data_IF_369137039894
#
_entry.id   IF_369137039894
#
_cell.length_a   1.000
_cell.length_b   1.000
_cell.length_c   1.000
_cell.angle_alpha   90.00
_cell.angle_beta   90.00
_cell.angle_gamma   90.00
#
_symmetry.space_group_name_H-M   'P 1'
#
loop_
_entity.id
_entity.type
_entity.pdbx_description
1 polymer ?
#
# COMPACT_ATOMS: atom_id res chain seq x y z
N UNK A 1 -48.14 41.96 -35.41
CA UNK A 1 -48.29 40.26 -35.06
C UNK A 1 -46.56 40.19 -35.49
N UNK A 2 -46.05 39.75 -34.45
CA UNK A 2 -45.45 38.60 -34.54
C UNK A 2 -44.04 38.70 -35.57
N UNK A 3 -42.77 38.96 -35.01
CA UNK A 3 -41.60 37.97 -33.81
C UNK A 3 -41.57 36.80 -34.69
N UNK A 4 -40.19 36.84 -35.14
CA UNK A 4 -39.46 35.66 -34.74
C UNK A 4 -37.49 35.94 -34.88
N UNK A 5 -37.35 36.10 -33.68
CA UNK A 5 -35.53 35.88 -33.39
C UNK A 5 -35.71 34.42 -33.49
N UNK A 6 -34.60 34.01 -33.87
CA UNK A 6 -34.26 32.84 -34.28
C UNK A 6 -32.71 32.72 -33.57
N UNK A 7 -32.92 32.42 -32.25
CA UNK A 7 -31.79 32.09 -31.19
C UNK A 7 -31.23 30.99 -31.61
N UNK A 8 -29.98 30.68 -32.22
CA UNK A 8 -29.51 29.20 -32.01
C UNK A 8 -28.66 28.93 -31.02
N UNK A 9 -29.79 28.54 -29.89
CA UNK A 9 -29.42 28.08 -29.04
C UNK A 9 -27.91 26.20 -29.41
N UNK A 10 -27.45 26.95 -29.53
CA UNK A 10 -25.95 25.10 -29.77
C UNK A 10 -26.06 24.86 -28.48
N UNK A 11 -26.59 23.84 -27.95
CA UNK A 11 -26.84 22.79 -26.60
C UNK A 11 -25.43 21.86 -26.56
N UNK A 12 -24.97 22.51 -25.99
CA UNK A 12 -23.11 21.85 -25.62
C UNK A 12 -23.97 20.84 -24.66
N UNK A 13 -24.21 19.96 -25.07
CA UNK A 13 -24.30 18.59 -24.15
C UNK A 13 -22.95 18.02 -23.45
N UNK A 14 -22.52 18.86 -22.13
CA UNK A 14 -21.71 18.75 -21.65
C UNK A 14 -22.28 17.36 -20.75
N UNK A 15 -20.93 15.69 -21.90
CA UNK A 15 -21.37 14.13 -20.69
C UNK A 15 -20.22 15.15 -19.35
N UNK A 16 -21.20 15.09 -18.15
CA UNK A 16 -20.17 14.74 -17.23
C UNK A 16 -19.98 13.11 -16.61
N UNK A 17 -19.26 12.85 -17.50
CA UNK A 17 -17.98 11.94 -17.15
C UNK A 17 -17.61 12.18 -15.98
N UNK A 18 -18.40 11.84 -14.71
CA UNK A 18 -17.37 11.74 -13.37
C UNK A 18 -16.81 10.42 -12.91
N UNK A 19 -15.59 10.87 -13.44
CA UNK A 19 -14.41 10.52 -13.73
C UNK A 19 -13.96 9.72 -12.30
N UNK A 20 -14.96 8.69 -11.69
CA UNK A 20 -14.52 8.19 -10.06
C UNK A 20 -13.42 7.57 -10.33
N UNK A 21 -12.00 8.05 -10.51
CA UNK A 21 -10.79 7.90 -10.14
C UNK A 21 -10.67 6.76 -8.79
N UNK A 22 -11.89 5.44 -8.52
CA UNK A 22 -11.99 4.74 -7.27
C UNK A 22 -11.38 3.31 -7.36
N UNK A 23 -10.31 3.03 -6.66
CA UNK A 23 -9.69 1.87 -6.50
C UNK A 23 -10.54 0.50 -6.21
N UNK A 24 -10.53 -0.27 -7.37
CA UNK A 24 -11.08 -1.50 -7.20
C UNK A 24 -10.19 -2.61 -7.09
N UNK A 25 -10.32 -3.77 -6.22
CA UNK A 25 -9.62 -5.04 -6.30
C UNK A 25 -10.37 -5.73 -7.41
N UNK A 26 -9.98 -7.13 -7.91
CA UNK A 26 -10.31 -7.78 -8.64
C UNK A 26 -11.05 -9.28 -7.85
N UNK A 27 -12.17 -9.74 -7.82
CA UNK A 27 -12.25 -11.08 -7.58
C UNK A 27 -13.14 -11.91 -8.15
N UNK A 28 -13.26 -12.97 -7.55
CA UNK A 28 -13.90 -14.20 -8.71
C UNK A 28 -13.92 -15.08 -7.73
N UNK A 29 -15.17 -16.29 -8.10
CA UNK A 29 -15.07 -17.63 -7.38
C UNK A 29 -13.52 -18.44 -7.59
N UNK A 30 -13.45 -19.60 -7.20
CA UNK A 30 -12.51 -20.22 -7.41
C UNK A 30 -12.43 -21.63 -8.58
N UNK A 31 -11.31 -21.37 -9.19
CA UNK A 31 -10.17 -20.80 -9.67
C UNK A 31 -10.17 -19.40 -9.55
N UNK A 32 -9.56 -18.77 -9.35
CA UNK A 32 -9.78 -16.89 -9.17
C UNK A 32 -8.84 -16.40 -9.94
N UNK A 33 -10.26 -16.40 -11.29
CA UNK A 33 -9.74 -15.70 -12.37
C UNK A 33 -11.15 -15.19 -13.04
N UNK A 34 -10.35 -13.76 -13.30
CA UNK A 34 -12.00 -12.71 -13.57
C UNK A 34 -11.74 -12.98 -15.72
N UNK A 35 -12.78 -12.99 -15.62
CA UNK A 35 -13.12 -12.59 -16.97
C UNK A 35 -13.34 -11.65 -17.69
N UNK A 36 -12.51 -11.14 -18.57
CA UNK A 36 -12.07 -9.91 -19.43
C UNK A 36 -13.33 -9.61 -20.33
N UNK A 37 -13.21 -8.69 -21.02
CA UNK A 37 -14.43 -8.47 -22.70
C UNK A 37 -13.54 -7.22 -23.01
N UNK A 38 -14.13 -7.34 -24.41
CA UNK A 38 -13.82 -6.10 -24.90
C UNK A 38 -15.08 -4.92 -25.40
N UNK A 39 -15.97 -5.21 -24.63
CA UNK A 39 -17.31 -4.61 -24.62
C UNK A 39 -17.89 -4.78 -23.80
N UNK A 40 -19.22 -4.32 -23.00
CA UNK A 40 -19.99 -4.64 -22.10
C UNK A 40 -21.06 -5.47 -23.30
N UNK A 41 -21.52 -6.73 -22.29
CA UNK A 41 -22.19 -7.88 -23.19
C UNK A 41 -21.74 -9.16 -24.52
N UNK A 42 -20.00 -8.40 -24.78
CA UNK A 42 -19.24 -8.97 -26.05
C UNK A 42 -19.12 -10.21 -25.67
N UNK A 43 -18.59 -10.90 -26.87
CA UNK A 43 -17.99 -12.52 -26.22
C UNK A 43 -16.39 -12.07 -25.47
N UNK A 44 -16.30 -13.29 -23.93
CA UNK A 44 -15.17 -12.96 -23.50
C UNK A 44 -13.86 -13.17 -23.94
N UNK A 45 -12.64 -12.40 -23.72
CA UNK A 45 -11.56 -12.85 -24.21
C UNK A 45 -11.17 -13.77 -23.49
N UNK A 46 -10.21 -14.51 -24.20
CA UNK A 46 -9.89 -16.03 -24.00
C UNK A 46 -8.09 -15.49 -22.49
N UNK A 47 -7.83 -14.32 -22.54
CA UNK A 47 -7.05 -14.10 -21.72
C UNK A 47 -8.28 -13.56 -20.21
N UNK A 48 -7.43 -14.13 -19.16
CA UNK A 48 -8.01 -13.60 -17.93
C UNK A 48 -7.09 -13.39 -16.82
N UNK A 49 -7.74 -12.48 -15.83
CA UNK A 49 -7.31 -11.47 -14.97
C UNK A 49 -7.13 -12.47 -13.55
N UNK A 50 -5.77 -11.92 -12.43
CA UNK A 50 -5.89 -12.79 -11.30
C UNK A 50 -6.43 -11.91 -10.53
N UNK A 51 -7.29 -12.37 -9.09
CA UNK A 51 -7.80 -11.97 -8.45
C UNK A 51 -6.69 -11.15 -7.56
N UNK A 52 -7.28 -9.84 -6.74
CA UNK A 52 -6.21 -9.29 -5.85
C UNK A 52 -5.36 -8.26 -6.80
N UNK A 53 -5.49 -8.12 -7.48
CA UNK A 53 -4.88 -7.19 -8.48
C UNK A 53 -5.92 -6.00 -8.48
N UNK A 54 -4.58 -4.69 -7.85
CA UNK A 54 -5.62 -3.35 -8.08
C UNK A 54 -5.76 -2.49 -9.24
N UNK A 55 -6.93 -2.31 -9.41
CA UNK A 55 -7.34 -1.56 -10.76
C UNK A 55 -8.10 -0.01 -10.18
N UNK A 56 -8.01 0.39 -11.14
CA UNK A 56 -8.76 2.18 -11.51
C UNK A 56 -9.76 1.59 -11.74
N UNK A 57 -10.80 1.92 -11.40
CA UNK A 57 -12.33 1.82 -11.81
C UNK A 57 -12.41 3.19 -13.09
N UNK A 58 -12.98 3.11 -14.08
CA UNK A 58 -13.20 4.71 -15.02
C UNK A 58 -14.53 4.78 -15.30
N UNK A 59 -15.27 3.94 -15.44
CA UNK A 59 -16.50 3.93 -15.97
C UNK A 59 -17.17 2.57 -15.08
N UNK A 60 -18.62 2.66 -14.91
CA UNK A 60 -19.86 1.99 -14.93
C UNK A 60 -21.02 1.81 -16.00
N UNK A 61 -21.22 0.91 -17.17
CA UNK A 61 -21.91 0.29 -17.87
C UNK A 61 -22.58 -0.75 -17.31
N UNK A 62 -24.12 -0.96 -17.03
CA UNK A 62 -24.85 -1.86 -16.87
C UNK A 62 -24.62 -2.76 -15.95
N UNK A 63 -24.12 -3.82 -15.97
CA UNK A 63 -23.25 -5.39 -15.01
C UNK A 63 -22.14 -5.29 -15.39
N UNK A 64 -21.12 -4.34 -15.90
CA UNK A 64 -19.79 -4.52 -16.53
C UNK A 64 -19.13 -3.17 -15.94
N UNK A 65 -17.73 -3.19 -15.79
CA UNK A 65 -17.11 -1.91 -15.22
C UNK A 65 -16.00 -2.24 -15.81
N UNK A 66 -15.38 -0.60 -16.32
CA UNK A 66 -14.47 -0.63 -17.46
C UNK A 66 -13.03 -0.03 -16.63
N UNK A 67 -12.16 -1.13 -16.06
CA UNK A 67 -11.26 -1.06 -15.15
C UNK A 67 -9.63 -0.14 -15.97
N UNK A 68 -8.47 0.06 -15.46
CA UNK A 68 -7.33 0.06 -15.80
C UNK A 68 -6.22 -0.80 -14.73
N UNK A 69 -5.85 -2.13 -15.42
CA UNK A 69 -5.11 -2.73 -14.15
C UNK A 69 -3.95 -2.68 -14.56
N UNK A 70 -3.59 -1.74 -15.57
CA UNK A 70 -2.16 -1.23 -15.49
C UNK A 70 -2.12 0.00 -16.46
N UNK A 71 -0.66 0.98 -16.91
CA UNK A 71 -0.95 1.70 -17.67
C UNK A 71 -1.44 1.54 -19.31
N UNK A 72 -1.17 0.30 -19.40
CA UNK A 72 -1.59 0.01 -20.95
C UNK A 72 -2.38 -1.02 -20.76
N UNK A 73 -3.41 -1.01 -19.79
CA UNK A 73 -4.35 -2.47 -19.77
C UNK A 73 -5.83 -1.51 -19.31
N UNK A 74 -6.52 -1.74 -20.12
CA UNK A 74 -8.00 -0.72 -19.86
C UNK A 74 -8.58 -2.08 -20.65
N UNK A 75 -9.86 -2.90 -19.92
CA UNK A 75 -10.80 -3.67 -20.16
C UNK A 75 -11.63 -3.56 -19.39
N UNK A 76 -12.90 -4.44 -20.28
CA UNK A 76 -14.11 -4.44 -19.00
C UNK A 76 -14.29 -5.66 -18.12
N UNK A 77 -15.11 -5.97 -16.73
CA UNK A 77 -15.25 -6.96 -16.55
C UNK A 77 -16.62 -6.90 -15.88
N UNK A 78 -17.41 -7.83 -15.48
CA UNK A 78 -18.38 -7.89 -14.59
C UNK A 78 -18.71 -6.71 -13.25
N UNK A 79 -19.28 -6.08 -13.12
CA UNK A 79 -19.28 -5.27 -11.42
C UNK A 79 -19.44 -6.38 -10.45
N UNK A 80 -20.07 -7.92 -10.59
CA UNK A 80 -19.71 -8.84 -9.56
C UNK A 80 -18.15 -9.23 -9.14
N UNK A 81 -17.23 -8.76 -9.92
CA UNK A 81 -16.02 -9.47 -9.89
C UNK A 81 -14.75 -8.02 -9.45
N UNK A 82 -15.43 -6.86 -8.77
CA UNK A 82 -15.16 -6.10 -8.58
C UNK A 82 -15.08 -6.30 -6.50
N UNK A 83 -14.32 -5.63 -6.04
CA UNK A 83 -14.42 -5.66 -4.11
C UNK A 83 -13.97 -3.97 -4.08
N UNK A 84 -14.45 -3.25 -2.80
CA UNK A 84 -13.83 -1.70 -2.83
C UNK A 84 -12.60 -2.24 -1.95
N UNK A 85 -12.13 -2.84 -0.75
CA UNK A 85 -11.50 -3.44 -0.36
C UNK A 85 -10.70 -4.57 -0.92
N UNK A 86 -9.01 -4.72 -0.28
CA UNK A 86 -8.45 -5.70 -0.80
C UNK A 86 -8.63 -7.35 -0.13
N UNK A 87 -8.69 -8.33 -0.41
CA UNK A 87 -8.82 -9.83 -0.11
C UNK A 87 -7.84 -10.12 0.72
N UNK A 88 -8.50 -10.44 2.03
CA UNK A 88 -8.22 -10.55 3.48
C UNK A 88 -6.60 -11.20 3.34
N UNK A 89 -7.12 -12.16 2.33
CA UNK A 89 -5.54 -13.08 2.17
C UNK A 89 -4.22 -12.20 1.90
N UNK A 90 -4.60 -11.10 0.85
CA UNK A 90 -3.06 -10.49 0.83
C UNK A 90 -2.72 -9.70 2.15
N UNK A 91 -4.14 -9.26 2.56
CA UNK A 91 -3.73 -8.16 4.00
C UNK A 91 -3.21 -8.73 4.93
N UNK A 92 -3.37 -10.40 4.89
CA UNK A 92 -2.66 -11.56 6.29
C UNK A 92 -1.49 -11.41 5.57
N UNK A 93 -1.00 -11.71 4.32
CA UNK A 93 0.45 -11.52 4.09
C UNK A 93 1.02 -10.67 4.69
N UNK A 94 0.71 -9.06 4.19
CA UNK A 94 1.51 -8.25 4.25
C UNK A 94 1.60 -8.12 5.47
N UNK A 95 0.79 -8.07 6.66
CA UNK A 95 0.75 -8.06 7.94
C UNK A 95 2.09 -9.02 8.42
N UNK A 96 2.11 -10.40 7.88
CA UNK A 96 2.96 -11.19 8.48
C UNK A 96 4.22 -10.62 8.28
N UNK A 97 4.57 -10.39 6.94
CA UNK A 97 5.79 -9.32 6.46
C UNK A 97 6.11 -8.40 7.14
N UNK A 98 5.19 -7.43 7.52
CA UNK A 98 5.39 -6.17 8.71
C UNK A 98 6.01 -6.88 9.76
N UNK A 99 5.18 -7.93 10.96
CA UNK A 99 5.40 -8.85 12.21
C UNK A 99 6.75 -9.26 11.99
N UNK A 100 7.49 -9.52 10.75
CA UNK A 100 8.63 -10.03 10.81
C UNK A 100 9.48 -8.78 10.63
N UNK A 101 9.55 -7.82 9.89
CA UNK A 101 10.47 -6.34 10.08
C UNK A 101 10.48 -6.35 11.50
N UNK A 102 9.46 -5.84 12.45
CA UNK A 102 9.02 -5.51 13.77
C UNK A 102 10.16 -6.09 14.56
N UNK A 103 10.00 -7.99 14.45
CA UNK A 103 11.00 -8.83 15.24
C UNK A 103 12.15 -8.57 14.97
N UNK A 104 12.94 -8.08 13.69
CA UNK A 104 14.11 -7.69 13.32
C UNK A 104 14.22 -6.48 13.87
N UNK A 105 13.62 -5.11 14.41
CA UNK A 105 14.04 -4.05 14.58
C UNK A 105 14.30 -4.33 16.27
N UNK A 106 13.20 -5.21 16.62
CA UNK A 106 13.39 -5.45 18.20
C UNK A 106 14.80 -6.21 18.41
N UNK A 107 15.19 -7.36 17.88
CA UNK A 107 16.25 -7.86 18.34
C UNK A 107 17.43 -6.99 17.58
N UNK A 108 17.52 -5.93 16.53
CA UNK A 108 18.53 -4.97 16.68
C UNK A 108 18.84 -3.83 17.58
N UNK A 109 17.45 -3.61 18.29
CA UNK A 109 17.32 -3.12 19.21
C UNK A 109 17.82 -2.69 21.02
N UNK A 110 17.59 -4.53 20.96
CA UNK A 110 18.12 -5.43 22.28
C UNK A 110 19.54 -5.40 21.99
N UNK A 111 20.19 -5.90 21.11
CA UNK A 111 21.46 -5.85 20.33
C UNK A 111 22.54 -4.29 20.79
N UNK A 112 21.69 -3.47 20.69
CA UNK A 112 22.32 -1.89 20.90
C UNK A 112 22.23 -1.98 22.35
N UNK A 113 20.90 -2.11 22.87
CA UNK A 113 21.04 -1.79 24.20
C UNK A 113 22.05 -2.57 25.17
N UNK A 114 21.91 -3.99 25.05
CA UNK A 114 23.05 -4.57 25.16
C UNK A 114 24.62 -3.85 25.52
N UNK A 115 25.10 -3.79 24.14
CA UNK A 115 26.45 -3.49 23.81
C UNK A 115 26.55 -1.79 24.17
N UNK A 116 25.48 -1.11 25.02
CA UNK A 116 25.48 0.46 25.40
C UNK A 116 25.63 0.00 26.86
N UNK A 117 24.96 -1.24 27.40
CA UNK A 117 25.09 -1.46 28.60
C UNK A 117 26.30 -1.94 29.11
N UNK A 118 27.42 -3.15 28.14
CA UNK A 118 28.19 -3.64 28.59
C UNK A 118 29.68 -2.28 28.41
N UNK A 119 29.30 -1.38 27.51
CA UNK A 119 29.94 0.44 27.33
C UNK A 119 30.10 0.98 28.58
N UNK A 120 28.82 1.08 29.57
CA UNK A 120 28.62 1.45 30.60
C UNK A 120 28.94 0.87 31.66
N UNK A 121 29.24 -0.24 31.60
CA UNK A 121 29.74 -1.47 32.91
C UNK A 121 31.39 -0.84 32.48
N UNK A 122 32.11 -0.92 31.53
CA UNK A 122 33.33 -1.15 31.37
C UNK A 122 33.76 0.54 31.60
N UNK A 123 33.05 1.47 31.52
CA UNK A 123 33.36 3.22 31.47
C UNK A 123 33.35 3.11 33.38
N UNK A 124 32.34 2.87 33.78
CA UNK A 124 32.12 2.83 35.46
C UNK A 124 33.63 1.88 35.82
N UNK A 125 33.83 0.63 36.06
CA UNK A 125 34.83 0.09 36.29
C UNK A 125 36.44 0.93 35.78
N UNK A 126 36.59 1.22 34.93
CA UNK A 126 37.47 2.40 34.38
C UNK A 126 38.11 3.50 35.31
N UNK A 127 36.74 3.91 35.53
CA UNK A 127 36.29 5.66 36.53
C UNK A 127 36.92 5.29 37.96
N UNK A 128 36.26 4.00 38.39
CA UNK A 128 36.79 3.20 39.46
C UNK A 128 38.18 3.17 40.14
N UNK A 129 39.07 2.23 39.07
CA UNK A 129 40.22 1.80 38.80
C UNK A 129 41.26 3.43 38.79
N UNK A 130 40.99 4.76 37.87
CA UNK A 130 41.72 5.95 37.91
C UNK A 130 41.37 6.38 39.33
N UNK A 131 40.14 6.65 39.86
CA UNK A 131 40.45 6.89 41.26
C UNK A 131 40.91 6.50 42.01
N UNK A 132 40.95 5.22 42.37
CA UNK A 132 42.07 4.27 43.31
C UNK A 132 43.23 4.66 43.18
N UNK A 133 43.59 4.57 41.38
CA UNK A 133 45.24 5.38 41.37
C UNK A 133 45.58 5.95 41.47
N UNK A 134 44.43 7.61 41.20
CA UNK A 134 44.47 8.86 41.77
C UNK A 134 44.72 8.69 43.37
N UNK A 135 44.09 8.07 44.42
CA UNK A 135 44.41 8.23 45.58
C UNK A 135 45.58 7.66 46.01
N UNK A 136 46.05 6.44 45.54
CA UNK A 136 47.18 6.04 46.27
C UNK A 136 49.06 6.91 45.51
N UNK A 137 48.40 7.82 44.64
CA UNK A 137 49.46 8.47 43.92
C UNK A 137 49.40 9.78 45.12
N UNK A 138 48.42 10.60 45.67
CA UNK A 138 48.60 11.33 46.90
C UNK A 138 49.49 11.08 47.95
N UNK A 139 48.79 9.84 48.40
CA UNK A 139 48.94 9.37 49.64
C UNK A 139 50.44 8.73 49.33
N UNK A 140 51.60 8.58 48.25
CA UNK A 140 52.71 8.33 48.23
C UNK A 140 53.81 9.98 47.98
N UNK A 141 52.76 10.68 47.67
CA UNK A 141 53.59 11.94 47.45
C UNK A 141 53.57 12.90 48.88
N UNK A 142 52.91 12.57 50.00
CA UNK A 142 52.85 13.30 51.50
C UNK A 142 53.64 12.19 52.54
N UNK A 143 53.89 10.77 51.94
CA UNK A 143 55.59 10.78 52.75
C UNK A 143 56.32 10.66 52.32
#
# INVERSE_FOLDING_TARGET
MTKFVIGLAAGLLVFNVSVANEVVYLKSAEPCLVTVYPAPDATPLSEKLNCGEKASLLERQGRFVRVQVSENRIVWIADRNIAAEAPAEQEVVRLMEYQKKIEAELASLNDQVSRLSEKSSKLINALIAAEASKKQRKEKQNR
#
